data_IF_823358524298
#
_entry.id   IF_823358524298
#
_cell.length_a   1.000
_cell.length_b   1.000
_cell.length_c   1.000
_cell.angle_alpha   90.00
_cell.angle_beta   90.00
_cell.angle_gamma   90.00
#
_symmetry.space_group_name_H-M   'P 1'
#
loop_
_entity.id
_entity.type
_entity.pdbx_description
1 polymer ?
#
# COMPACT_ATOMS: atom_id res chain seq x y z
N UNK A 1 -21.30 1.86 32.62
CA UNK A 1 -19.82 1.99 31.28
C UNK A 1 -20.17 2.40 29.63
N UNK A 2 -20.18 3.36 29.47
CA UNK A 2 -20.71 3.37 27.72
C UNK A 2 -19.27 3.41 26.87
N UNK A 3 -18.66 1.98 27.07
CA UNK A 3 -17.37 1.60 26.24
C UNK A 3 -17.45 1.52 25.00
N UNK A 4 -18.69 1.41 24.66
CA UNK A 4 -19.10 0.61 23.24
C UNK A 4 -18.92 2.09 22.14
N UNK A 5 -19.77 3.23 22.95
CA UNK A 5 -20.10 4.08 22.07
C UNK A 5 -18.73 5.61 22.12
N UNK A 6 -18.12 5.75 22.64
CA UNK A 6 -16.97 6.46 22.61
C UNK A 6 -15.90 5.55 21.76
N UNK A 7 -15.97 4.16 21.62
CA UNK A 7 -14.95 3.72 20.40
C UNK A 7 -15.39 4.04 19.25
N UNK A 8 -16.79 3.44 18.74
CA UNK A 8 -17.35 3.69 17.86
C UNK A 8 -17.22 5.59 17.36
N UNK A 9 -17.49 6.42 18.04
CA UNK A 9 -17.16 7.88 17.80
C UNK A 9 -15.87 8.18 17.26
N UNK A 10 -15.06 7.11 17.88
CA UNK A 10 -13.11 7.57 17.76
C UNK A 10 -12.98 6.95 16.55
N UNK A 11 -13.80 6.50 16.43
CA UNK A 11 -13.20 5.47 14.81
C UNK A 11 -14.25 6.25 13.82
N UNK A 12 -15.23 6.72 13.99
CA UNK A 12 -15.82 7.95 13.11
C UNK A 12 -15.09 9.19 13.00
N UNK A 13 -14.81 9.66 13.73
CA UNK A 13 -13.93 10.95 13.75
C UNK A 13 -12.12 10.87 12.79
N UNK A 14 -12.04 9.31 13.09
CA UNK A 14 -10.79 8.72 12.86
C UNK A 14 -10.81 8.79 11.54
N UNK A 15 -11.91 8.25 10.65
CA UNK A 15 -12.06 8.02 9.22
C UNK A 15 -12.56 9.41 8.47
N UNK A 16 -13.22 10.12 9.19
CA UNK A 16 -13.38 11.58 8.82
C UNK A 16 -12.12 12.46 8.62
N UNK A 17 -11.31 12.40 9.32
CA UNK A 17 -10.12 12.73 8.98
C UNK A 17 -9.38 12.23 8.27
N UNK A 18 -9.26 10.78 8.15
CA UNK A 18 -8.59 10.06 7.44
C UNK A 18 -9.23 10.52 5.79
N UNK A 19 -10.55 10.26 5.35
CA UNK A 19 -11.16 10.72 3.91
C UNK A 19 -10.87 12.88 3.66
N UNK A 20 -11.22 13.19 4.92
CA UNK A 20 -10.78 14.71 4.68
C UNK A 20 -9.38 14.86 4.11
N UNK A 21 -8.45 14.55 4.83
CA UNK A 21 -6.82 14.75 4.47
C UNK A 21 -6.56 14.13 3.36
N UNK A 22 -6.89 12.87 2.47
CA UNK A 22 -6.95 12.16 1.26
C UNK A 22 -7.43 13.14 0.25
N UNK A 23 -8.83 13.87 0.50
CA UNK A 23 -9.32 14.82 -0.66
C UNK A 23 -8.44 16.17 -0.78
N UNK A 24 -8.17 16.66 0.13
CA UNK A 24 -7.16 17.68 0.01
C UNK A 24 -5.65 17.78 -0.11
N UNK A 25 -5.05 16.12 -0.31
CA UNK A 25 -3.94 15.80 -0.46
C UNK A 25 -4.14 15.74 -1.81
N UNK A 26 -5.02 14.68 -2.67
CA UNK A 26 -5.18 14.77 -4.07
C UNK A 26 -5.78 16.03 -4.73
N UNK A 27 -6.11 16.95 -4.02
CA UNK A 27 -6.59 18.04 -4.23
C UNK A 27 -5.20 19.21 -4.92
N UNK A 28 -4.41 19.64 -3.46
CA UNK A 28 -3.47 20.65 -3.85
C UNK A 28 -1.94 19.59 -3.09
N UNK A 29 -2.05 18.46 -3.18
CA UNK A 29 -0.67 17.90 -2.83
C UNK A 29 -0.18 17.71 -1.62
N UNK A 30 0.43 17.15 -0.98
CA UNK A 30 0.60 16.37 0.47
C UNK A 30 1.06 17.42 0.67
N UNK A 31 2.28 18.09 0.24
CA UNK A 31 2.98 19.18 0.88
C UNK A 31 2.35 20.44 1.24
N UNK A 32 1.37 21.05 0.69
CA UNK A 32 0.85 22.01 0.18
C UNK A 32 -0.35 21.99 1.57
N UNK A 33 -0.52 21.06 2.27
CA UNK A 33 -2.01 20.94 3.18
C UNK A 33 -1.52 20.86 4.36
N UNK A 34 -1.93 21.66 4.86
CA UNK A 34 -1.71 22.32 6.33
C UNK A 34 -2.84 21.31 7.39
N UNK A 35 -1.77 21.29 8.83
CA UNK A 35 -3.08 20.47 9.97
C UNK A 35 -4.48 21.17 10.10
N UNK A 36 -4.04 22.52 10.14
CA UNK A 36 -5.14 23.30 10.44
C UNK A 36 -5.84 23.25 9.03
N UNK A 37 -5.54 23.40 8.27
CA UNK A 37 -6.29 22.91 6.66
C UNK A 37 -7.02 21.93 7.16
N UNK A 38 -6.87 20.78 7.36
CA UNK A 38 -7.31 19.49 7.23
C UNK A 38 -8.38 19.91 8.53
N UNK A 39 -8.20 20.16 9.78
CA UNK A 39 -9.19 20.39 11.05
C UNK A 39 -10.26 21.29 10.71
N UNK A 40 -9.73 21.88 10.32
CA UNK A 40 -10.88 23.50 9.18
C UNK A 40 -12.12 22.71 8.28
N UNK A 41 -11.13 21.76 7.44
CA UNK A 41 -12.22 21.41 6.42
C UNK A 41 -13.48 19.91 6.92
N UNK A 42 -12.46 19.32 8.08
CA UNK A 42 -13.48 18.19 8.50
C UNK A 42 -13.92 18.80 9.93
N UNK A 43 -14.55 20.02 9.82
CA UNK A 43 -15.16 20.90 11.10
C UNK A 43 -15.08 20.23 12.00
N UNK A 44 -13.45 19.72 12.65
CA UNK A 44 -13.14 19.68 13.99
C UNK A 44 -12.47 20.85 14.68
N UNK A 45 -12.31 20.53 15.68
CA UNK A 45 -10.77 21.03 16.58
C UNK A 45 -10.05 21.13 16.70
N UNK A 46 -9.07 22.01 16.43
CA UNK A 46 -7.27 21.71 15.75
C UNK A 46 -6.78 20.98 17.17
N UNK A 47 -7.04 21.14 18.23
CA UNK A 47 -6.18 20.60 19.53
C UNK A 47 -6.98 18.95 19.43
N UNK A 48 -8.48 18.53 19.11
CA UNK A 48 -8.89 17.41 19.12
C UNK A 48 -8.28 16.62 17.75
N UNK A 49 -7.75 16.98 16.83
CA UNK A 49 -7.07 16.61 15.71
C UNK A 49 -5.17 16.40 15.92
N UNK A 50 -4.59 17.59 17.15
CA UNK A 50 -3.61 17.15 17.34
C UNK A 50 -3.06 16.06 18.81
N UNK A 51 -4.34 16.18 19.13
CA UNK A 51 -4.58 14.80 20.07
C UNK A 51 -4.19 13.78 19.83
N UNK A 52 -4.68 13.09 18.55
CA UNK A 52 -4.68 11.81 17.16
C UNK A 52 -3.36 11.76 16.54
N UNK A 53 -3.13 13.12 16.13
CA UNK A 53 -1.78 13.21 15.25
C UNK A 53 -0.79 14.35 15.54
N UNK A 54 0.09 14.03 16.32
CA UNK A 54 1.13 15.29 16.86
C UNK A 54 1.81 15.90 15.86
N UNK A 55 2.01 15.62 14.79
CA UNK A 55 2.86 15.64 13.64
C UNK A 55 1.46 15.36 12.31
N UNK A 56 1.70 16.22 11.44
CA UNK A 56 1.71 15.85 9.74
C UNK A 56 1.87 14.32 9.28
N UNK A 57 3.15 13.75 9.54
CA UNK A 57 3.56 12.28 9.58
C UNK A 57 2.66 11.39 10.05
N UNK A 58 2.59 11.76 11.44
CA UNK A 58 1.83 10.79 12.11
C UNK A 58 0.15 10.14 11.31
N UNK A 59 -0.39 11.69 10.74
CA UNK A 59 -1.49 11.32 9.89
C UNK A 59 -1.13 10.75 8.49
N UNK A 60 -0.32 11.02 7.55
CA UNK A 60 0.58 10.76 7.03
C UNK A 60 0.84 8.35 6.78
N UNK A 61 1.03 8.45 8.16
CA UNK A 61 1.03 7.06 8.40
C UNK A 61 -0.18 6.33 8.07
N UNK A 62 -0.81 7.04 9.10
CA UNK A 62 -2.48 6.45 9.61
C UNK A 62 -2.92 6.31 8.34
N UNK A 63 -2.64 7.33 7.71
CA UNK A 63 -3.49 7.20 5.76
C UNK A 63 -3.12 5.81 4.87
N UNK A 64 -1.59 5.92 4.97
CA UNK A 64 -1.08 4.45 4.56
C UNK A 64 -1.00 3.64 4.72
N UNK A 65 -1.24 3.09 6.21
CA UNK A 65 -1.96 2.00 7.08
C UNK A 65 -3.18 1.65 6.11
N UNK A 66 -4.08 2.92 6.50
CA UNK A 66 -5.88 2.77 5.56
C UNK A 66 -5.48 2.46 4.63
N UNK A 67 -4.68 2.71 3.54
CA UNK A 67 -4.89 2.47 2.53
C UNK A 67 -4.30 1.10 1.85
N UNK A 68 -3.01 0.86 2.34
CA UNK A 68 -2.50 -0.22 2.35
C UNK A 68 -3.65 -2.03 2.75
N UNK A 69 -4.19 -1.42 4.29
CA UNK A 69 -5.22 -2.47 4.32
C UNK A 69 -6.25 -2.34 3.47
N UNK A 70 -6.86 -1.68 2.65
CA UNK A 70 -7.54 -1.88 1.79
C UNK A 70 -7.52 -2.62 0.61
N UNK A 71 -6.10 -2.24 0.17
CA UNK A 71 -5.61 -2.99 -0.89
C UNK A 71 -5.49 -4.57 -0.61
N UNK A 72 -5.22 -4.90 0.39
CA UNK A 72 -4.88 -6.23 1.12
C UNK A 72 -6.71 -7.00 0.87
N UNK A 73 -6.98 -6.44 1.87
CA UNK A 73 -8.44 -6.72 1.78
C UNK A 73 -9.31 -7.12 0.67
N UNK A 74 -9.13 -6.51 -0.66
CA UNK A 74 -9.35 -6.39 -2.01
C UNK A 74 -8.69 -7.51 -2.52
N UNK A 75 -6.63 -7.80 -2.52
CA UNK A 75 -6.29 -9.02 -2.83
C UNK A 75 -6.89 -10.34 -2.32
N UNK A 76 -7.22 -9.96 -1.08
CA UNK A 76 -7.43 -11.50 -0.32
C UNK A 76 -8.75 -11.74 -1.01
N UNK A 77 -9.74 -10.76 -0.98
CA UNK A 77 -10.99 -11.35 -1.51
C UNK A 77 -10.95 -11.52 -2.87
N UNK A 78 -10.19 -11.28 -3.92
CA UNK A 78 -10.08 -11.51 -5.41
C UNK A 78 -9.10 -13.01 -5.52
N UNK A 79 -8.17 -13.32 -4.30
CA UNK A 79 -7.78 -14.40 -4.52
C UNK A 79 -8.48 -15.33 -3.88
N UNK A 80 -9.50 -15.66 -3.12
CA UNK A 80 -10.57 -16.29 -2.96
C UNK A 80 -11.31 -16.99 -3.69
N UNK A 81 -11.92 -15.72 -4.35
CA UNK A 81 -12.63 -15.80 -5.79
C UNK A 81 -11.90 -16.47 -6.81
N UNK A 82 -10.88 -16.68 -7.13
CA UNK A 82 -10.09 -17.70 -8.07
C UNK A 82 -8.84 -18.74 -7.61
N UNK A 83 -9.24 -19.06 -6.37
CA UNK A 83 -8.46 -19.95 -5.51
C UNK A 83 -8.43 -21.69 -5.85
N UNK A 84 -8.79 -21.83 -7.22
CA UNK A 84 -9.14 -23.06 -8.02
C UNK A 84 -7.90 -22.89 -9.58
N UNK A 85 -7.67 -21.80 -9.47
CA UNK A 85 -6.84 -20.99 -10.77
C UNK A 85 -5.54 -21.43 -10.32
N UNK A 86 -4.55 -21.92 -11.82
CA UNK A 86 -3.05 -22.09 -11.14
C UNK A 86 -2.59 -20.97 -10.76
N UNK A 87 -1.33 -21.44 -9.61
CA UNK A 87 -0.92 -20.01 -8.59
C UNK A 87 0.42 -19.07 -9.68
N UNK A 88 0.29 -19.37 -10.64
CA UNK A 88 1.36 -18.55 -11.88
C UNK A 88 -0.14 -17.52 -12.18
N UNK A 89 -1.18 -18.18 -12.22
CA UNK A 89 -2.32 -16.95 -12.72
C UNK A 89 -2.91 -16.09 -11.34
N UNK A 90 -2.99 -16.53 -10.26
CA UNK A 90 -3.14 -16.05 -8.65
C UNK A 90 -1.57 -14.93 -8.89
N UNK A 91 -1.02 -15.31 -9.03
CA UNK A 91 0.25 -14.17 -8.58
C UNK A 91 0.14 -13.47 -10.10
N UNK A 92 -0.03 -13.55 -10.93
CA UNK A 92 -0.79 -12.43 -12.01
C UNK A 92 -1.60 -11.50 -11.55
N UNK A 93 -2.41 -12.02 -10.97
CA UNK A 93 -3.60 -11.21 -10.27
C UNK A 93 -3.02 -10.28 -9.35
N UNK A 94 -2.40 -10.87 -8.19
CA UNK A 94 -1.73 -9.86 -7.39
C UNK A 94 -0.95 -9.22 -7.77
N UNK A 95 0.10 -9.35 -8.53
CA UNK A 95 0.86 -8.45 -9.30
C UNK A 95 0.39 -7.58 -10.04
N UNK A 96 -1.02 -7.51 -10.59
CA UNK A 96 -1.63 -6.48 -11.55
C UNK A 96 -2.42 -5.46 -10.76
N UNK A 97 -2.83 -6.01 -9.40
CA UNK A 97 -3.22 -5.27 -8.53
C UNK A 97 -2.16 -4.12 -7.47
N UNK A 98 -1.05 -4.95 -7.81
CA UNK A 98 0.00 -4.30 -6.66
C UNK A 98 0.48 -3.21 -8.01
N UNK A 99 0.21 -3.41 -9.13
CA UNK A 99 0.78 -2.65 -10.54
C UNK A 99 0.05 -1.26 -10.62
N UNK A 100 -1.21 -1.74 -10.40
CA UNK A 100 -2.82 -0.90 -10.80
C UNK A 100 -2.75 0.06 -9.40
N UNK A 101 -2.66 -0.39 -8.44
CA UNK A 101 -2.73 0.97 -7.11
C UNK A 101 -0.99 1.57 -7.13
N UNK A 102 0.29 1.10 -7.74
CA UNK A 102 1.30 1.65 -8.02
C UNK A 102 0.73 3.02 -8.89
N UNK A 103 0.10 2.80 -10.11
CA UNK A 103 0.26 3.54 -11.11
C UNK A 103 -0.94 4.56 -10.75
N UNK A 104 -2.35 4.12 -9.78
CA UNK A 104 -2.92 5.59 -9.44
C UNK A 104 -2.70 5.84 -8.25
N UNK A 105 -1.59 5.87 -7.64
CA UNK A 105 -1.65 6.38 -6.48
C UNK A 105 -0.33 6.61 -6.35
N UNK A 106 0.64 6.95 -7.45
CA UNK A 106 2.31 6.94 -6.86
C UNK A 106 2.21 8.48 -6.99
N UNK A 107 2.16 9.53 -7.60
CA UNK A 107 1.94 10.52 -7.36
C UNK A 107 1.55 11.30 -5.76
N UNK A 108 0.33 10.36 -5.02
CA UNK A 108 -0.08 10.34 -3.74
C UNK A 108 1.45 9.67 -2.49
N UNK A 109 1.75 8.22 -2.70
CA UNK A 109 2.43 7.42 -2.26
C UNK A 109 3.99 8.25 -2.10
N UNK A 110 4.41 8.88 -3.25
CA UNK A 110 5.83 9.07 -2.57
C UNK A 110 5.60 10.59 -2.15
N UNK A 111 4.89 11.41 -2.15
CA UNK A 111 5.08 12.58 -0.85
C UNK A 111 4.25 12.11 0.17
N UNK A 112 3.71 10.95 0.66
CA UNK A 112 3.48 10.51 1.80
C UNK A 112 4.63 9.82 2.61
N UNK A 113 5.62 8.89 1.54
CA UNK A 113 6.43 8.08 2.14
C UNK A 113 7.51 9.31 2.41
N UNK A 114 8.14 10.54 1.47
CA UNK A 114 9.21 11.32 2.13
C UNK A 114 8.66 12.32 3.65
N UNK A 115 7.58 12.66 3.77
CA UNK A 115 6.91 13.07 5.20
C UNK A 115 6.56 12.16 5.99
N UNK A 116 6.95 10.55 6.08
CA UNK A 116 6.71 9.89 6.91
C UNK A 116 8.17 9.38 7.20
N UNK A 117 9.12 9.37 6.10
CA UNK A 117 10.52 8.91 5.92
C UNK A 117 11.58 9.75 6.69
N UNK A 118 11.03 11.17 6.57
CA UNK A 118 11.79 12.37 7.24
C UNK A 118 12.37 12.41 8.92
N UNK A 119 11.03 11.65 9.41
CA UNK A 119 10.78 10.79 10.95
C UNK A 119 10.82 9.64 11.27
N UNK A 120 11.47 8.43 10.52
CA UNK A 120 11.81 7.52 10.78
C UNK A 120 12.88 6.72 10.21
N UNK A 121 12.70 5.40 10.11
CA UNK A 121 13.35 4.15 9.39
C UNK A 121 13.48 4.34 8.08
N UNK A 122 14.31 4.54 6.91
CA UNK A 122 13.75 3.92 5.47
C UNK A 122 13.37 2.78 5.25
N UNK A 123 13.49 1.69 6.17
CA UNK A 123 13.25 0.42 5.66
C UNK A 123 11.92 0.12 6.54
N UNK A 124 11.18 1.09 7.18
CA UNK A 124 10.20 0.68 7.93
C UNK A 124 9.27 0.24 7.01
N UNK A 125 9.06 0.73 5.69
CA UNK A 125 8.09 -0.35 4.90
C UNK A 125 8.01 -1.65 4.72
N UNK A 126 9.17 -2.50 4.75
CA UNK A 126 9.20 -3.53 4.91
C UNK A 126 9.11 -4.56 5.97
N UNK A 127 8.77 -3.62 7.42
CA UNK A 127 8.27 -4.03 8.55
C UNK A 127 6.80 -3.41 8.65
N UNK A 128 6.29 -3.33 7.87
CA UNK A 128 5.02 -2.65 7.52
C UNK A 128 3.55 -4.26 7.89
N UNK A 129 2.67 -4.37 8.00
CA UNK A 129 1.80 -5.81 8.39
C UNK A 129 1.60 -5.66 7.13
N UNK A 130 0.82 -4.46 6.01
CA UNK A 130 1.21 -4.62 4.50
C UNK A 130 1.55 -5.64 3.58
N UNK A 131 3.37 -4.47 4.43
CA UNK A 131 3.85 -5.42 3.22
C UNK A 131 4.59 -7.11 3.47
N UNK A 132 4.42 -7.00 4.70
CA UNK A 132 4.81 -8.59 5.21
C UNK A 132 3.55 -9.73 4.83
N UNK A 133 2.24 -8.82 4.74
CA UNK A 133 1.52 -10.07 4.71
C UNK A 133 1.30 -10.02 3.29
N UNK A 134 1.50 -8.84 1.67
CA UNK A 134 1.51 -9.34 0.66
C UNK A 134 2.95 -10.26 0.46
N UNK A 135 3.79 -9.98 0.88
CA UNK A 135 4.89 -11.22 0.89
C UNK A 135 5.11 -12.46 1.37
N UNK A 136 3.81 -12.42 2.63
CA UNK A 136 3.66 -13.58 2.89
C UNK A 136 2.61 -14.36 1.50
N UNK A 137 1.60 -13.97 1.26
CA UNK A 137 0.94 -14.40 0.54
C UNK A 137 1.50 -14.95 -1.16
N UNK A 138 2.71 -13.78 -1.54
CA UNK A 138 3.71 -14.02 -2.71
C UNK A 138 4.86 -15.58 -2.50
N UNK A 139 4.58 -15.44 -1.44
CA UNK A 139 5.92 -16.26 -0.72
C UNK A 139 4.81 -18.01 -1.32
N UNK A 140 3.92 -18.22 -0.74
CA UNK A 140 2.97 -19.00 -0.75
C UNK A 140 2.67 -19.83 -2.06
N UNK A 141 2.44 -18.42 -2.81
CA UNK A 141 1.95 -18.83 -4.55
C UNK A 141 3.07 -19.28 -5.33
N UNK A 142 4.66 -18.83 -4.51
CA UNK A 142 5.26 -19.24 -5.02
C UNK A 142 5.95 -20.72 -4.73
N UNK A 143 5.67 -21.23 -3.45
CA UNK A 143 5.80 -22.30 -3.14
C UNK A 143 4.99 -23.12 -3.73
N UNK A 144 4.02 -22.78 -3.77
CA UNK A 144 2.51 -23.57 -4.75
C UNK A 144 2.84 -23.90 -6.73
N UNK A 145 4.27 -22.91 -7.32
CA UNK A 145 4.03 -23.10 -8.58
C UNK A 145 5.29 -24.25 -8.23
N UNK A 146 6.78 -24.50 -7.75
CA UNK A 146 7.40 -25.48 -7.50
C UNK A 146 7.34 -26.66 -7.54
N UNK A 147 8.14 -27.16 -8.41
CA UNK A 147 7.70 -28.88 -8.38
C UNK A 147 8.77 -29.50 -7.99
N UNK A 148 10.02 -28.83 -7.01
CA UNK A 148 11.12 -29.27 -6.31
C UNK A 148 10.51 -28.97 -4.79
N UNK A 149 11.82 -29.80 -4.36
CA UNK A 149 11.22 -29.92 -2.50
C UNK A 149 12.40 -29.11 -1.78
N UNK A 150 12.51 -27.94 -2.75
CA UNK A 150 13.36 -26.48 -2.53
C UNK A 150 13.46 -26.44 -1.25
N UNK A 151 14.73 -24.87 -0.99
CA UNK A 151 14.23 -24.43 0.62
C UNK A 151 13.57 -23.44 0.62
N UNK A 152 12.56 -23.15 1.02
CA UNK A 152 11.43 -22.25 1.56
C UNK A 152 12.46 -20.96 1.38
N UNK A 153 13.15 -20.62 1.52
CA UNK A 153 14.14 -19.13 1.48
C UNK A 153 14.38 -19.02 0.42
N UNK A 154 13.94 -20.20 -0.63
CA UNK A 154 14.36 -19.10 -2.08
C UNK A 154 12.88 -18.99 -2.38
N UNK A 155 11.78 -19.13 -2.25
CA UNK A 155 10.67 -18.67 -2.55
C UNK A 155 10.48 -17.34 -1.72
N UNK A 156 10.91 -17.31 -0.40
CA UNK A 156 10.61 -15.81 0.38
C UNK A 156 11.54 -14.83 -0.18
N UNK A 157 12.91 -15.48 -0.74
CA UNK A 157 13.90 -13.93 -1.13
C UNK A 157 12.58 -14.15 -2.95
N UNK A 158 12.54 -14.69 -3.55
CA UNK A 158 11.90 -14.20 -4.67
C UNK A 158 11.04 -13.69 -4.18
N UNK A 159 10.06 -13.47 -3.65
CA UNK A 159 9.26 -12.38 -3.12
C UNK A 159 9.38 -11.59 -2.72
N UNK A 160 10.16 -11.13 -1.70
CA UNK A 160 10.63 -9.97 -2.09
C UNK A 160 11.59 -9.35 -3.10
N UNK A 161 11.84 -9.87 -3.56
CA UNK A 161 12.68 -9.25 -4.89
C UNK A 161 12.20 -8.30 -5.69
N UNK A 162 11.04 -9.66 -6.38
CA UNK A 162 10.06 -9.21 -6.81
C UNK A 162 8.80 -7.87 -6.40
N UNK A 163 8.81 -8.03 -5.55
CA UNK A 163 7.97 -6.70 -4.91
C UNK A 163 8.91 -5.50 -4.51
N UNK A 164 10.04 -5.72 -4.00
CA UNK A 164 11.19 -4.62 -3.93
C UNK A 164 11.19 -4.16 -5.46
N UNK A 165 11.42 -4.62 -6.32
CA UNK A 165 11.35 -4.07 -7.69
C UNK A 165 10.14 -3.11 -8.27
N UNK A 166 8.68 -3.52 -7.68
CA UNK A 166 7.89 -2.42 -7.92
C UNK A 166 7.77 -1.54 -6.79
N UNK A 167 8.92 -0.97 -6.91
CA UNK A 167 8.85 0.88 -5.84
C UNK A 167 8.21 1.77 -6.32
N UNK A 168 7.47 2.53 -6.40
CA UNK A 168 6.54 3.93 -7.09
C UNK A 168 7.44 4.76 -8.07
N UNK A 169 8.60 4.92 -6.88
CA UNK A 169 9.85 5.47 -8.13
C UNK A 169 10.25 4.95 -9.56
N UNK A 170 10.67 3.71 -9.12
CA UNK A 170 11.40 2.58 -10.31
C UNK A 170 9.74 2.57 -11.42
N UNK A 171 8.77 2.47 -10.46
CA UNK A 171 7.21 2.85 -11.54
C UNK A 171 7.48 3.76 -12.26
N UNK A 172 7.25 5.04 -12.06
CA UNK A 172 7.18 6.41 -12.72
C UNK A 172 8.11 6.36 -13.55
N UNK A 173 9.88 5.61 -13.17
CA UNK A 173 10.70 5.70 -14.56
C UNK A 173 10.44 4.95 -15.36
N UNK A 174 9.80 3.55 -14.98
CA UNK A 174 9.59 3.00 -16.28
C UNK A 174 8.08 3.25 -17.19
N UNK A 175 7.47 3.83 -16.56
CA UNK A 175 6.21 5.03 -17.40
C UNK A 175 6.68 6.11 -18.14
N UNK A 176 7.42 7.22 -17.52
CA UNK A 176 7.41 8.22 -17.68
C UNK A 176 8.55 8.50 -17.99
N UNK A 177 9.87 7.95 -18.18
CA UNK A 177 11.24 8.19 -18.92
C UNK A 177 11.11 6.81 -19.88
N UNK A 178 10.75 5.74 -19.53
CA UNK A 178 11.36 4.70 -20.42
C UNK A 178 9.96 4.55 -21.60
N UNK A 179 8.70 5.02 -21.26
CA UNK A 179 7.48 4.84 -21.77
C UNK A 179 6.96 3.99 -22.06
N UNK A 180 7.24 2.61 -21.32
CA UNK A 180 6.73 1.56 -20.77
C UNK A 180 5.00 1.98 -20.63
N UNK A 181 3.98 1.03 -21.35
CA UNK A 181 2.31 1.29 -21.62
C UNK A 181 2.28 0.22 -19.77
N UNK A 182 1.34 0.88 -18.94
CA UNK A 182 0.92 -0.04 -18.09
C UNK A 182 0.91 -1.91 -18.36
N UNK A 183 0.04 -1.83 -19.08
CA UNK A 183 -0.47 -3.18 -19.55
C UNK A 183 1.42 -4.20 -19.97
N UNK A 184 1.88 -3.13 -20.84
CA UNK A 184 3.26 -3.91 -20.77
C UNK A 184 4.41 -4.13 -19.66
N UNK A 185 4.44 -3.49 -18.74
CA UNK A 185 4.74 -3.82 -17.28
C UNK A 185 3.86 -4.76 -16.93
N UNK A 186 2.79 -4.92 -16.71
CA UNK A 186 2.62 -6.13 -15.93
C UNK A 186 2.45 -7.26 -17.03
N UNK A 187 2.82 -7.55 -18.18
CA UNK A 187 2.91 -8.32 -19.46
C UNK A 187 4.67 -9.02 -18.43
N UNK A 188 5.63 -7.84 -18.59
CA UNK A 188 7.56 -7.93 -18.20
C UNK A 188 7.05 -8.98 -16.91
N UNK A 189 6.24 -8.07 -16.16
CA UNK A 189 6.56 -8.81 -14.82
C UNK A 189 6.00 -10.36 -14.66
N UNK A 190 4.67 -10.10 -15.38
CA UNK A 190 4.36 -12.06 -15.77
C UNK A 190 5.74 -12.91 -16.15
N UNK A 191 6.31 -12.51 -17.17
CA UNK A 191 7.69 -13.26 -17.48
C UNK A 191 8.51 -13.77 -16.65
N UNK A 192 8.71 -12.84 -15.33
CA UNK A 192 9.66 -13.43 -14.31
C UNK A 192 9.49 -14.21 -13.50
N UNK A 193 8.12 -15.00 -13.38
CA UNK A 193 8.13 -16.20 -12.89
C UNK A 193 7.17 -16.66 -13.31
N UNK A 194 6.97 -16.46 -15.10
CA UNK A 194 6.23 -17.62 -15.39
C UNK A 194 7.10 -18.72 -16.12
N UNK A 195 8.46 -18.59 -15.57
CA UNK A 195 9.89 -19.47 -16.63
C UNK A 195 10.68 -20.22 -15.14
N UNK A 196 9.48 -20.00 -14.17
CA UNK A 196 10.15 -20.67 -12.83
C UNK A 196 9.12 -22.38 -12.38
#
# INVERSE_FOLDING_TARGET
MPIRKERSDAAAHRRLILETARNLFSQYGVSEVSMHQIAKTAGIGQGTLYRRYAHKGDLCSDLMEDTGQRLLDELERDLADISGREAAERLGLVMDRIIDFIDEKCQFLIPLHNVYACETDRTAFFRSPIYLRVKELVTKLYDEMRTDNGEKEKSAFAAHALLSSLNPIGYLHLRNELGYSKDAIKQYYRCLYSRV
#
